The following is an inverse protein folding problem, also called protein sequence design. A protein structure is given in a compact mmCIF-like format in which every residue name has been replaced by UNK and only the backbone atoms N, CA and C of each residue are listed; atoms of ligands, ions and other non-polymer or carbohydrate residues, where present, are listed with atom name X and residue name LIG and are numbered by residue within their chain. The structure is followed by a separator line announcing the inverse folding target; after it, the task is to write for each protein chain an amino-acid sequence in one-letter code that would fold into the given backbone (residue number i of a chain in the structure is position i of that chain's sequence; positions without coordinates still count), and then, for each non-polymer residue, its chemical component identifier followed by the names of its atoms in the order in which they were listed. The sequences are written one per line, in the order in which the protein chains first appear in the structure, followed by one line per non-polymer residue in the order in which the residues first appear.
data_IF_622090143194
#
_entry.id   IF_622090143194
#
_cell.length_a   1.000
_cell.length_b   1.000
_cell.length_c   1.000
_cell.angle_alpha   90.00
_cell.angle_beta   90.00
_cell.angle_gamma   90.00
#
_symmetry.space_group_name_H-M   'P 1'
#
loop_
_entity.id
_entity.type
_entity.pdbx_description
1 polymer ?
#
# COMPACT_ATOMS: atom_id res chain seq x y z
N UNK A 1 -11.80 1.58 24.56
CA UNK A 1 -12.00 2.15 23.28
C UNK A 1 -9.82 2.21 23.78
N UNK A 2 -8.78 1.32 23.22
CA UNK A 2 -7.68 0.79 23.38
C UNK A 2 -7.08 2.33 22.48
N UNK A 3 -6.68 3.52 23.38
CA UNK A 3 -5.62 4.62 22.45
C UNK A 3 -4.48 4.43 22.72
N UNK A 4 -3.61 3.83 21.38
CA UNK A 4 -1.95 3.76 21.12
C UNK A 4 -1.48 4.75 22.04
N UNK A 5 -0.50 4.63 22.91
CA UNK A 5 0.26 5.66 23.31
C UNK A 5 1.17 6.09 22.04
N UNK A 6 1.53 7.60 22.20
CA UNK A 6 2.77 7.90 21.69
C UNK A 6 4.09 6.90 21.11
N UNK A 7 3.95 6.80 22.22
CA UNK A 7 5.87 5.64 21.77
C UNK A 7 5.11 4.10 21.23
N UNK A 8 3.90 4.34 21.14
CA UNK A 8 3.48 2.84 20.40
C UNK A 8 3.63 3.17 18.70
N UNK A 9 2.67 4.88 18.53
CA UNK A 9 3.01 5.13 17.09
C UNK A 9 4.69 5.28 16.61
N UNK A 10 5.39 5.61 17.45
CA UNK A 10 6.69 5.98 16.83
C UNK A 10 7.30 4.51 16.59
N UNK A 11 7.05 3.60 16.84
CA UNK A 11 7.88 2.64 17.01
C UNK A 11 7.62 1.60 15.85
N UNK A 12 5.56 1.88 15.16
CA UNK A 12 4.82 1.53 14.20
C UNK A 12 5.21 2.12 12.79
N UNK A 13 5.74 3.55 12.89
CA UNK A 13 6.73 4.00 11.55
C UNK A 13 7.30 3.15 11.59
N UNK A 14 7.70 2.66 10.44
CA UNK A 14 8.47 1.78 9.76
C UNK A 14 10.05 2.82 9.55
N UNK A 15 10.96 3.24 10.17
CA UNK A 15 12.14 3.82 10.57
C UNK A 15 13.23 3.79 9.64
N UNK A 16 12.07 3.05 8.43
CA UNK A 16 13.50 3.29 7.27
C UNK A 16 14.37 4.42 7.39
N UNK A 17 15.48 4.23 7.44
CA UNK A 17 16.74 5.66 7.71
C UNK A 17 16.80 5.87 6.09
N UNK A 18 16.22 6.80 5.77
CA UNK A 18 16.68 7.65 4.95
C UNK A 18 15.04 8.20 3.96
N UNK A 19 14.33 8.15 4.36
CA UNK A 19 12.57 8.79 4.34
C UNK A 19 12.80 10.26 4.55
N UNK A 20 12.60 10.74 3.49
CA UNK A 20 12.24 11.97 3.91
C UNK A 20 10.98 12.61 3.35
N UNK A 21 10.17 13.50 3.62
CA UNK A 21 9.07 14.38 3.18
C UNK A 21 9.15 14.85 2.17
N UNK A 22 10.03 14.92 1.15
CA UNK A 22 9.66 14.86 -0.37
C UNK A 22 10.71 13.81 -1.03
N UNK A 23 9.31 13.13 -1.74
CA UNK A 23 9.75 11.77 -2.65
C UNK A 23 10.40 12.24 -4.50
N UNK A 24 11.24 12.54 -4.75
CA UNK A 24 11.16 12.62 -6.17
C UNK A 24 11.79 11.55 -7.02
N UNK A 25 11.86 10.49 -6.68
CA UNK A 25 11.61 9.06 -7.10
C UNK A 25 10.28 8.50 -7.97
N UNK A 26 9.25 8.91 -7.34
CA UNK A 26 8.28 8.48 -7.76
C UNK A 26 8.02 9.08 -9.39
N UNK A 27 7.95 8.44 -10.51
CA UNK A 27 7.16 8.63 -11.75
C UNK A 27 5.84 8.62 -11.79
N UNK A 28 5.22 10.10 -11.67
CA UNK A 28 3.51 9.94 -11.41
C UNK A 28 3.13 9.82 -13.11
N UNK A 29 3.82 9.57 -14.38
CA UNK A 29 3.72 10.09 -15.42
C UNK A 29 3.89 8.68 -16.46
N UNK A 30 3.82 7.32 -15.83
CA UNK A 30 4.45 6.06 -15.75
C UNK A 30 3.56 5.73 -17.30
N UNK A 31 3.37 6.29 -18.44
CA UNK A 31 2.81 5.72 -19.39
C UNK A 31 2.71 4.38 -19.67
N UNK A 32 3.15 3.07 -19.32
CA UNK A 32 3.01 1.80 -19.53
C UNK A 32 1.79 1.32 -18.34
N UNK A 33 1.43 2.32 -17.18
CA UNK A 33 0.25 2.09 -16.98
C UNK A 33 -0.75 2.38 -16.83
N UNK A 34 -1.92 1.48 -17.76
CA UNK A 34 -2.89 1.99 -18.10
C UNK A 34 -4.05 2.29 -16.82
N UNK A 35 -4.03 4.02 -17.28
CA UNK A 35 -5.24 4.93 -16.62
C UNK A 35 -6.61 5.16 -17.02
N UNK A 36 -7.30 4.39 -15.70
CA UNK A 36 -9.05 4.92 -16.50
C UNK A 36 -9.54 5.64 -15.58
N UNK A 37 -9.02 5.91 -14.43
CA UNK A 37 -9.24 7.42 -13.60
C UNK A 37 -7.97 8.36 -13.52
N UNK A 38 -8.65 9.79 -13.88
CA UNK A 38 -7.87 10.87 -13.95
C UNK A 38 -6.87 11.39 -12.80
N UNK A 39 -7.15 11.10 -11.75
CA UNK A 39 -6.27 11.17 -10.34
C UNK A 39 -5.95 9.91 -10.17
N UNK A 40 -5.56 8.77 -10.71
CA UNK A 40 -4.95 7.68 -10.34
C UNK A 40 -4.16 7.66 -9.72
N UNK A 41 -3.26 7.55 -8.56
CA UNK A 41 -2.16 7.41 -8.49
C UNK A 41 -1.39 6.09 -8.71
N UNK A 42 0.07 6.66 -8.50
CA UNK A 42 1.12 5.58 -8.81
C UNK A 42 0.94 4.40 -7.80
N UNK A 43 1.09 3.11 -7.67
CA UNK A 43 1.32 2.20 -6.76
C UNK A 43 2.64 2.41 -5.97
N UNK A 44 3.31 2.76 -6.32
CA UNK A 44 4.90 2.88 -5.71
C UNK A 44 4.73 3.73 -4.43
N UNK A 45 4.02 5.26 -4.74
CA UNK A 45 3.35 5.68 -4.14
C UNK A 45 2.61 5.63 -2.69
N UNK A 46 1.79 4.83 -2.97
CA UNK A 46 0.46 4.22 -2.40
C UNK A 46 0.98 3.23 -1.21
N UNK A 47 2.26 2.24 -1.75
CA UNK A 47 3.05 1.33 -1.56
C UNK A 47 3.71 1.86 -0.25
N UNK A 48 5.09 2.49 -0.29
CA UNK A 48 5.45 3.44 0.42
C UNK A 48 5.19 3.88 1.54
N UNK A 49 3.44 4.47 1.08
CA UNK A 49 2.42 5.06 1.94
C UNK A 49 2.56 4.46 3.54
N UNK A 50 1.56 2.75 3.13
CA UNK A 50 1.36 1.46 3.49
C UNK A 50 2.65 0.89 4.12
N UNK A 51 3.46 0.98 3.40
CA UNK A 51 4.41 -0.18 4.46
C UNK A 51 5.10 1.33 5.66
N UNK A 52 5.38 2.53 5.60
CA UNK A 52 5.67 3.09 6.93
C UNK A 52 4.33 3.65 7.45
N UNK A 53 3.01 3.51 7.43
CA UNK A 53 1.94 3.96 8.30
C UNK A 53 0.75 2.30 8.67
N UNK A 54 1.67 1.13 8.11
CA UNK A 54 1.02 -0.15 8.68
C UNK A 54 2.07 -1.27 8.50
N UNK A 55 1.09 -1.98 8.99
CA UNK A 55 1.90 -3.63 9.33
C UNK A 55 1.37 -4.59 8.30
N UNK A 56 1.99 -5.20 8.30
CA UNK A 56 1.52 -6.79 7.79
C UNK A 56 -0.30 -7.11 8.25
N UNK A 57 -1.14 -7.52 8.19
CA UNK A 57 -2.47 -8.29 8.54
C UNK A 57 -3.13 -7.03 9.07
N UNK A 58 -2.91 -5.76 9.32
CA UNK A 58 -3.60 -4.61 9.32
C UNK A 58 -4.74 -3.97 8.80
N UNK A 59 -5.70 -3.37 8.94
CA UNK A 59 -6.85 -2.95 8.10
C UNK A 59 -6.54 -0.99 7.46
N UNK A 60 -6.46 -1.04 5.96
CA UNK A 60 -6.37 0.27 5.65
C UNK A 60 -7.86 0.38 5.15
N UNK A 61 -7.93 1.78 5.44
CA UNK A 61 -9.52 2.67 5.25
C UNK A 61 -9.29 3.67 4.22
N UNK A 62 -9.63 3.58 2.95
CA UNK A 62 -9.75 4.71 2.00
C UNK A 62 -11.01 4.76 1.48
N UNK A 63 -11.77 6.22 1.94
CA UNK A 63 -13.07 6.33 1.97
C UNK A 63 -13.66 6.91 0.41
N UNK A 64 -12.07 7.20 -0.17
CA UNK A 64 -12.17 7.78 -1.68
C UNK A 64 -11.38 7.03 -2.55
N UNK A 65 -11.92 5.96 -2.91
CA UNK A 65 -11.40 4.81 -3.36
C UNK A 65 -10.46 4.57 -4.71
N UNK A 66 -11.34 5.68 -5.58
CA UNK A 66 -11.13 6.27 -6.80
C UNK A 66 -10.50 4.72 -7.47
N UNK A 67 -9.18 4.93 -8.42
CA UNK A 67 -8.56 3.49 -9.22
C UNK A 67 -8.54 2.33 -8.52
N UNK A 68 -8.78 2.58 -6.46
CA UNK A 68 -8.47 0.96 -6.05
C UNK A 68 -6.73 1.23 -6.26
N UNK A 69 -5.89 2.04 -6.60
CA UNK A 69 -4.60 1.84 -5.95
C UNK A 69 -4.25 1.55 -4.58
N UNK A 70 -4.98 2.21 -3.30
CA UNK A 70 -5.19 1.86 -2.24
C UNK A 70 -4.99 0.26 -2.10
N UNK A 71 -6.29 -0.37 -2.61
CA UNK A 71 -6.51 -1.53 -2.40
C UNK A 71 -5.55 -2.30 -3.35
N UNK A 72 -4.94 -2.17 -4.16
CA UNK A 72 -3.74 -2.40 -4.78
C UNK A 72 -2.59 -2.87 -4.29
N UNK A 73 -2.10 -1.53 -3.73
CA UNK A 73 -0.81 -2.24 -2.98
C UNK A 73 -0.90 -2.29 -1.67
N UNK A 74 -2.38 -2.74 -0.62
CA UNK A 74 -2.43 -3.30 0.09
C UNK A 74 -2.48 -5.18 0.23
N UNK A 75 -3.25 -5.52 -1.20
CA UNK A 75 -3.12 -6.35 -1.40
C UNK A 75 -1.35 -7.00 -1.92
N UNK A 76 -0.64 -6.31 -2.14
CA UNK A 76 0.72 -6.55 -2.79
C UNK A 76 1.63 -6.77 -1.38
N UNK A 77 0.93 -6.34 -0.14
CA UNK A 77 1.68 -5.89 1.20
C UNK A 77 0.92 -6.80 2.34
N UNK A 78 0.01 -7.40 2.00
CA UNK A 78 -0.73 -8.27 2.88
C UNK A 78 -1.58 -6.97 3.30
N UNK A 79 -2.25 -6.46 3.00
CA UNK A 79 -2.56 -5.53 4.78
C UNK A 79 -4.31 -5.92 3.88
N UNK A 80 -4.90 -5.56 4.82
CA UNK A 80 -6.31 -5.80 4.61
C UNK A 80 -7.01 -4.32 4.38
N UNK A 81 -7.90 -4.17 3.10
CA UNK A 81 -8.76 -3.28 2.37
C UNK A 81 -9.66 -2.86 2.69
N UNK A 82 -10.23 -1.94 3.23
CA UNK A 82 -11.75 -1.32 3.38
C UNK A 82 -12.05 0.02 2.30
N UNK A 83 -12.52 -0.09 1.53
CA UNK A 83 -12.62 1.28 0.36
C UNK A 83 -13.82 1.97 -0.18
N UNK A 84 -14.20 2.67 -0.29
CA UNK A 84 -15.43 3.37 -0.61
C UNK A 84 -15.18 4.09 -1.66
N UNK A 85 -16.65 4.18 -3.27
CA UNK A 85 -16.28 4.74 -4.30
C UNK A 85 -17.71 4.77 -4.67
N UNK A 86 -18.04 6.68 -4.82
CA UNK A 86 -19.68 6.30 -5.20
C UNK A 86 -19.82 6.50 -6.69
N UNK A 87 -19.21 6.53 -7.34
CA UNK A 87 -19.28 6.34 -8.83
C UNK A 87 -19.19 4.55 -9.09
N UNK A 88 -20.41 4.09 -9.18
CA UNK A 88 -20.58 2.47 -9.78
C UNK A 88 -19.82 2.22 -10.76
N UNK A 89 -19.06 2.98 -11.64
CA UNK A 89 -18.20 2.33 -12.87
C UNK A 89 -16.90 2.78 -12.44
N UNK A 90 -16.63 3.34 -11.56
CA UNK A 90 -15.34 3.24 -10.73
C UNK A 90 -14.98 2.18 -9.98
N UNK A 91 -15.91 1.96 -8.87
CA UNK A 91 -16.16 0.91 -8.08
C UNK A 91 -16.24 -0.23 -8.64
N UNK A 92 -16.45 -0.74 -9.75
CA UNK A 92 -16.66 -1.87 -10.81
C UNK A 92 -15.32 -2.03 -11.01
N UNK A 93 -14.71 -1.29 -12.33
CA UNK A 93 -13.12 -0.98 -12.44
C UNK A 93 -11.87 -1.31 -11.44
N UNK A 94 -12.47 -0.70 -10.05
CA UNK A 94 -11.25 -0.68 -8.90
C UNK A 94 -11.35 -2.13 -8.24
N UNK A 95 -12.85 -2.58 -7.66
CA UNK A 95 -12.96 -3.95 -7.48
C UNK A 95 -12.29 -4.77 -8.35
N UNK A 96 -12.29 -4.81 -9.46
CA UNK A 96 -12.01 -5.66 -10.75
C UNK A 96 -10.62 -5.87 -10.69
N UNK A 97 -9.71 -4.66 -10.68
CA UNK A 97 -8.31 -4.68 -10.52
C UNK A 97 -7.58 -4.69 -9.18
N UNK A 98 -8.01 -4.78 -7.90
CA UNK A 98 -7.47 -5.59 -6.69
C UNK A 98 -8.04 -6.86 -6.66
N UNK A 99 -9.08 -7.29 -7.00
CA UNK A 99 -9.38 -8.77 -7.44
C UNK A 99 -7.92 -9.30 -8.33
N UNK A 100 -7.61 -9.10 -9.12
CA UNK A 100 -6.73 -9.22 -10.35
C UNK A 100 -5.34 -9.20 -9.97
N UNK A 101 -5.15 -8.49 -8.94
CA UNK A 101 -3.69 -8.37 -8.56
C UNK A 101 -3.30 -9.84 -7.48
N UNK A 102 -2.27 -10.07 -7.94
CA UNK A 102 -1.47 -11.48 -6.89
C UNK A 102 -0.20 -10.24 -5.84
N UNK A 103 -1.11 -11.34 -4.72
CA UNK A 103 0.34 -10.77 -3.55
C UNK A 103 1.38 -11.07 -4.31
N UNK A 104 2.07 -10.38 -3.77
CA UNK A 104 3.89 -10.38 -3.67
C UNK A 104 3.93 -11.55 -2.78
N UNK A 105 4.61 -12.79 -3.38
CA UNK A 105 4.99 -13.60 -1.93
C UNK A 105 6.15 -13.40 -1.27
N UNK A 106 5.84 -12.41 -0.04
CA UNK A 106 6.92 -12.62 0.66
C UNK A 106 8.35 -13.25 0.82
N UNK A 107 9.11 -12.87 0.04
CA UNK A 107 10.30 -13.95 0.17
C UNK A 107 11.10 -13.39 1.06
N UNK A 108 10.56 -13.85 2.18
CA UNK A 108 11.17 -14.04 3.67
C UNK A 108 12.40 -14.96 3.46
N UNK A 109 13.34 -14.32 2.72
CA UNK A 109 14.90 -14.96 2.77
C UNK A 109 15.22 -15.17 4.51
N UNK A 110 14.73 -15.72 5.01
CA UNK A 110 15.23 -16.37 6.34
C UNK A 110 16.44 -16.83 6.27
N UNK A 111 17.69 -16.22 5.82
CA UNK A 111 18.63 -16.80 5.54
C UNK A 111 18.94 -17.64 6.81
N UNK A 112 19.26 -19.15 6.46
CA UNK A 112 19.12 -19.61 7.96
C UNK A 112 20.44 -19.27 8.69
N UNK A 113 20.43 -19.49 9.81
CA UNK A 113 21.66 -18.86 10.99
C UNK A 113 22.80 -20.09 10.55
N UNK A 114 22.14 -20.87 10.21
CA UNK A 114 23.26 -21.58 9.71
C UNK A 114 24.73 -21.38 8.69
N UNK A 115 24.00 -20.51 7.34
CA UNK A 115 24.72 -19.70 6.71
C UNK A 115 25.97 -18.76 7.24
N UNK A 116 25.27 -17.79 7.96
CA UNK A 116 25.92 -16.40 8.65
C UNK A 116 27.47 -17.15 9.62
N UNK A 117 27.59 -17.89 9.85
CA UNK A 117 28.60 -18.85 10.80
C UNK A 117 29.56 -19.04 9.45
#
# INVERSE_FOLDING_TARGET
MYLPKYEDLVYTFNIQTGLTDVWNDINFYDRKVEKFHSTQKPIPLIERIIKTSSNPNQTVLDIFGGSGSTGVACKLHDRKFIGCEIDKTYHQKSSDRINQTVPQVSQDTTTPLSQLL
#
